data_IF_738250862394
#
_entry.id   IF_738250862394
#
_cell.length_a   1.000
_cell.length_b   1.000
_cell.length_c   1.000
_cell.angle_alpha   90.00
_cell.angle_beta   90.00
_cell.angle_gamma   90.00
#
_symmetry.space_group_name_H-M   'P 1'
#
loop_
_entity.id
_entity.type
_entity.pdbx_description
1 polymer ?
#
# COMPACT_ATOMS: atom_id res chain seq x y z
N UNK A 1 -9.91 15.91 -5.78
CA UNK A 1 -11.15 15.96 -4.40
C UNK A 1 -10.56 16.88 -3.25
N UNK A 2 -11.33 17.15 -2.18
CA UNK A 2 -10.81 18.36 -1.07
C UNK A 2 -9.75 18.24 -0.55
N UNK A 3 -9.51 17.21 -0.08
CA UNK A 3 -8.42 16.58 0.44
C UNK A 3 -7.01 16.70 -0.33
N UNK A 4 -6.78 16.32 -1.45
CA UNK A 4 -5.94 16.85 -2.87
C UNK A 4 -5.61 18.39 -3.02
N UNK A 5 -6.42 18.84 -2.65
CA UNK A 5 -6.53 20.38 -3.09
C UNK A 5 -6.07 20.73 -1.74
N UNK A 6 -6.77 20.87 -0.41
CA UNK A 6 -6.25 21.28 0.92
C UNK A 6 -4.41 20.77 1.06
N UNK A 7 -4.36 19.42 0.47
CA UNK A 7 -2.46 19.37 0.38
C UNK A 7 -1.98 20.16 -0.31
N UNK A 8 -2.24 20.77 -1.74
CA UNK A 8 -1.47 21.37 -2.78
C UNK A 8 -1.53 23.00 -2.06
N UNK A 9 -2.26 23.45 -1.47
CA UNK A 9 -2.63 24.47 -0.48
C UNK A 9 -1.73 24.64 0.60
N UNK A 10 -1.68 23.41 1.73
CA UNK A 10 -0.84 23.59 3.08
C UNK A 10 0.48 23.31 2.92
N UNK A 11 0.60 22.20 1.57
CA UNK A 11 2.12 21.54 1.72
C UNK A 11 2.79 21.59 0.58
N UNK A 12 3.09 22.72 -0.40
CA UNK A 12 3.24 22.98 -1.74
C UNK A 12 4.50 22.19 -2.25
N UNK A 13 5.37 22.10 -0.83
CA UNK A 13 6.76 22.10 -1.55
C UNK A 13 7.19 20.74 -0.84
N UNK A 14 6.19 19.83 -0.07
CA UNK A 14 6.85 18.74 0.25
C UNK A 14 7.26 17.56 -0.74
N UNK A 15 8.18 16.82 -0.14
CA UNK A 15 8.72 15.82 -1.07
C UNK A 15 8.02 14.72 -1.73
N UNK A 16 7.06 14.36 -1.25
CA UNK A 16 5.70 13.63 -1.65
C UNK A 16 4.76 13.76 -0.39
N UNK A 17 3.39 13.00 -0.69
CA UNK A 17 2.09 13.51 0.24
C UNK A 17 1.77 11.60 -0.02
N UNK A 18 1.05 11.03 1.63
CA UNK A 18 0.62 10.02 1.25
C UNK A 18 -0.73 10.01 1.79
N UNK A 19 -2.00 9.55 0.92
CA UNK A 19 -3.41 9.60 0.85
C UNK A 19 -3.78 8.30 1.58
N UNK A 20 -4.37 8.45 2.74
CA UNK A 20 -4.99 7.09 2.78
C UNK A 20 -6.44 7.30 2.35
N UNK A 21 -6.10 5.92 1.72
CA UNK A 21 -7.23 4.97 0.59
C UNK A 21 -8.60 4.91 1.60
N UNK A 22 -9.78 4.93 0.96
CA UNK A 22 -11.12 4.29 1.47
C UNK A 22 -10.74 2.99 1.23
N UNK A 23 -11.20 1.76 1.70
CA UNK A 23 -11.48 0.39 1.58
C UNK A 23 -12.41 -0.07 0.79
N UNK A 24 -12.47 -0.89 -0.01
CA UNK A 24 -13.50 -1.29 -0.94
C UNK A 24 -13.16 -0.36 -2.42
N UNK A 25 -14.85 -0.74 -2.86
CA UNK A 25 -14.77 -0.45 -4.74
C UNK A 25 -16.22 0.33 -4.36
N UNK A 26 -15.78 1.84 -5.16
CA UNK A 26 -16.87 2.64 -5.52
C UNK A 26 -16.10 4.45 -5.55
N UNK A 27 -17.24 4.85 -5.82
CA UNK A 27 -16.77 6.36 -5.77
C UNK A 27 -15.65 6.88 -5.22
N UNK A 28 -15.73 6.49 -3.43
CA UNK A 28 -14.46 6.95 -2.78
C UNK A 28 -13.42 6.41 -3.04
N UNK A 29 -13.16 5.07 -3.60
CA UNK A 29 -11.97 4.37 -3.63
C UNK A 29 -11.33 5.52 -5.50
N UNK A 30 -11.98 5.64 -6.21
CA UNK A 30 -12.00 6.12 -7.62
C UNK A 30 -11.29 7.23 -7.13
N UNK A 31 -12.01 8.27 -6.26
CA UNK A 31 -11.86 9.63 -6.02
C UNK A 31 -10.10 9.86 -5.31
N UNK A 32 -9.70 8.72 -4.52
CA UNK A 32 -8.49 8.31 -4.15
C UNK A 32 -7.12 7.82 -5.03
N UNK A 33 -7.70 7.37 -6.53
CA UNK A 33 -6.91 6.73 -6.99
C UNK A 33 -6.65 7.92 -8.05
N UNK A 34 -7.71 8.47 -8.40
CA UNK A 34 -7.63 9.90 -9.90
C UNK A 34 -6.46 10.66 -9.39
N UNK A 35 -5.67 10.91 -10.12
CA UNK A 35 -4.52 12.05 -9.87
C UNK A 35 -3.36 11.93 -8.90
N UNK A 36 -3.19 10.78 -8.35
CA UNK A 36 -2.02 10.53 -7.72
C UNK A 36 -0.84 9.59 -8.45
N UNK A 37 0.09 9.76 -8.26
CA UNK A 37 1.40 8.99 -9.07
C UNK A 37 1.95 7.57 -8.78
N UNK A 38 0.89 7.21 -7.92
CA UNK A 38 1.24 5.98 -7.31
C UNK A 38 0.22 5.55 -6.60
N UNK A 39 -0.66 4.29 -6.88
CA UNK A 39 -1.26 3.49 -5.95
C UNK A 39 -0.49 2.43 -5.27
N UNK A 40 -0.28 2.69 -4.14
CA UNK A 40 0.41 1.29 -3.27
C UNK A 40 -1.10 0.49 -2.51
N UNK A 41 -0.81 -0.77 -2.74
CA UNK A 41 -2.01 -2.06 -2.52
C UNK A 41 -1.53 -2.87 -1.82
N UNK A 42 -2.18 -1.86 -0.33
CA UNK A 42 -2.11 -3.04 1.02
C UNK A 42 -2.84 -4.61 0.94
N UNK A 43 -2.61 -5.86 0.31
CA UNK A 43 -3.37 -6.69 0.27
C UNK A 43 -3.23 -7.87 1.70
N UNK A 44 -4.30 -8.33 1.53
CA UNK A 44 -4.35 -9.63 2.73
C UNK A 44 -4.36 -11.12 2.17
N UNK A 45 -3.75 -12.17 2.46
CA UNK A 45 -3.56 -13.27 2.24
C UNK A 45 -5.00 -14.22 2.24
N UNK A 46 -6.18 -13.64 1.35
CA UNK A 46 -7.31 -14.35 1.40
C UNK A 46 -8.18 -14.35 0.10
N UNK A 47 -9.03 -15.38 0.48
CA UNK A 47 -9.76 -15.41 -0.99
C UNK A 47 -10.34 -13.69 -1.43
N UNK A 48 -11.28 -12.98 -0.46
CA UNK A 48 -11.92 -11.95 -0.58
C UNK A 48 -10.54 -11.21 -0.81
N UNK A 49 -9.38 -11.11 0.11
CA UNK A 49 -8.27 -10.31 -0.40
C UNK A 49 -7.48 -10.19 -1.97
N UNK A 50 -7.69 -11.35 -2.44
CA UNK A 50 -7.44 -11.53 -3.58
C UNK A 50 -8.40 -11.11 -4.64
N UNK A 51 -9.68 -11.08 -4.68
CA UNK A 51 -10.67 -10.77 -5.33
C UNK A 51 -10.62 -9.37 -5.19
N UNK A 52 -10.42 -8.36 -3.98
CA UNK A 52 -10.44 -6.98 -3.57
C UNK A 52 -9.01 -6.34 -4.58
N UNK A 53 -8.03 -7.22 -4.41
CA UNK A 53 -6.78 -6.63 -5.29
C UNK A 53 -7.24 -6.54 -6.96
N UNK A 54 -7.74 -7.52 -7.58
CA UNK A 54 -8.13 -7.88 -9.25
C UNK A 54 -8.86 -6.64 -9.07
N UNK A 55 -10.04 -6.12 -8.39
CA UNK A 55 -10.86 -5.41 -8.76
C UNK A 55 -10.32 -3.79 -8.24
N UNK A 56 -9.30 -3.59 -7.90
CA UNK A 56 -8.68 -2.21 -7.56
C UNK A 56 -7.98 -2.23 -8.55
N UNK A 57 -6.91 -3.01 -9.55
CA UNK A 57 -5.99 -3.23 -10.38
C UNK A 57 -6.44 -2.93 -11.87
N UNK A 58 -7.73 -3.04 -11.65
CA UNK A 58 -8.73 -3.44 -12.92
C UNK A 58 -9.13 -1.45 -12.67
N UNK A 59 -9.61 -1.01 -11.73
CA UNK A 59 -9.71 0.38 -11.69
C UNK A 59 -9.05 0.92 -11.50
N UNK A 60 -7.45 0.93 -11.38
CA UNK A 60 -6.88 1.64 -11.57
C UNK A 60 -6.11 1.69 -13.16
N UNK A 61 -6.04 0.67 -13.53
CA UNK A 61 -5.71 0.75 -14.85
C UNK A 61 -6.69 1.47 -15.84
N UNK A 62 -7.94 1.90 -15.55
CA UNK A 62 -8.78 3.04 -16.25
C UNK A 62 -8.62 4.74 -16.08
N UNK A 63 -7.53 4.53 -14.87
CA UNK A 63 -6.69 5.93 -14.74
C UNK A 63 -5.22 5.78 -15.34
N UNK A 64 -4.79 5.14 -15.27
CA UNK A 64 -3.47 4.92 -16.07
C UNK A 64 -2.41 5.48 -14.90
N UNK A 65 -2.67 5.06 -13.96
CA UNK A 65 -2.23 5.40 -12.89
C UNK A 65 -0.81 3.97 -12.08
N UNK A 66 0.54 4.55 -11.99
CA UNK A 66 1.21 3.36 -11.48
C UNK A 66 0.75 2.64 -10.17
N UNK A 67 0.94 1.63 -10.29
CA UNK A 67 0.09 0.73 -8.96
C UNK A 67 1.87 -0.38 -8.43
N UNK A 68 1.75 -0.48 -7.27
CA UNK A 68 2.78 -1.29 -7.19
C UNK A 68 1.47 -2.25 -5.14
N UNK A 69 2.33 -3.45 -5.14
CA UNK A 69 1.27 -4.55 -4.28
C UNK A 69 2.73 -4.94 -3.39
N UNK A 70 2.06 -4.97 -2.14
CA UNK A 70 2.52 -5.18 -0.87
C UNK A 70 1.51 -6.44 -0.03
N UNK A 71 1.99 -7.38 0.65
CA UNK A 71 0.99 -8.09 0.94
C UNK A 71 1.14 -7.97 2.96
N UNK A 72 0.21 -7.55 3.52
CA UNK A 72 0.09 -7.75 5.02
C UNK A 72 -0.46 -9.20 5.43
N UNK A 73 0.47 -9.51 6.58
CA UNK A 73 0.68 -10.47 7.56
C UNK A 73 0.44 -12.24 5.94
N UNK A 74 1.53 -11.85 5.28
CA UNK A 74 2.23 -13.24 4.71
C UNK A 74 1.88 -14.43 5.21
N UNK A 75 2.28 -14.39 6.40
CA UNK A 75 2.42 -15.70 6.99
C UNK A 75 1.32 -16.20 7.07
N UNK A 76 0.13 -15.73 7.65
CA UNK A 76 -1.16 -15.83 7.61
C UNK A 76 -1.90 -17.18 6.57
N UNK A 77 -1.49 -16.91 5.54
CA UNK A 77 -2.04 -17.82 4.53
C UNK A 77 -0.72 -17.84 3.27
N UNK A 78 0.44 -18.73 3.34
CA UNK A 78 1.77 -18.57 1.94
C UNK A 78 1.13 -18.31 0.99
N UNK A 79 -0.20 -19.67 0.65
CA UNK A 79 -0.61 -19.91 -0.61
C UNK A 79 -1.06 -19.33 -1.04
N UNK A 80 -2.16 -17.89 -0.46
CA UNK A 80 -2.69 -17.33 -0.76
C UNK A 80 -2.06 -16.02 -1.06
N UNK A 81 -0.53 -15.84 -0.40
CA UNK A 81 0.36 -14.60 -0.48
C UNK A 81 1.12 -15.59 -2.04
N UNK A 82 1.49 -16.32 -2.50
CA UNK A 82 2.11 -16.76 -3.26
C UNK A 82 1.13 -16.72 -4.22
N UNK A 83 -0.37 -16.62 -4.61
CA UNK A 83 -1.36 -16.45 -6.01
C UNK A 83 -1.09 -14.98 -6.11
N UNK A 84 -0.91 -14.04 -4.71
CA UNK A 84 -0.85 -12.26 -4.91
C UNK A 84 0.42 -12.51 -5.90
N UNK A 85 1.23 -13.27 -5.40
CA UNK A 85 3.12 -12.51 -5.92
C UNK A 85 2.94 -12.88 -7.60
N UNK A 86 1.72 -14.35 -8.06
CA UNK A 86 1.74 -14.27 -9.25
C UNK A 86 1.27 -13.99 -10.17
N UNK A 87 0.24 -13.70 -9.33
CA UNK A 87 -0.94 -12.52 -10.03
C UNK A 87 -0.17 -11.28 -10.66
N UNK A 88 0.79 -10.63 -9.78
CA UNK A 88 1.52 -9.66 -9.87
C UNK A 88 2.04 -9.76 -10.86
N UNK A 89 3.07 -11.00 -10.88
CA UNK A 89 4.52 -11.12 -11.74
C UNK A 89 3.05 -11.43 -13.30
N UNK A 90 2.48 -11.78 -13.77
CA UNK A 90 1.84 -12.33 -14.48
C UNK A 90 1.20 -11.10 -15.31
N UNK A 91 1.31 -9.65 -14.84
CA UNK A 91 0.72 -8.25 -14.74
C UNK A 91 1.63 -7.44 -15.19
N UNK A 92 2.68 -7.48 -14.59
CA UNK A 92 4.22 -7.13 -14.43
C UNK A 92 3.60 -6.10 -13.68
N UNK A 93 3.01 -6.15 -12.30
CA UNK A 93 3.01 -5.54 -11.20
C UNK A 93 4.09 -4.87 -10.29
N UNK A 94 4.67 -4.46 -9.88
CA UNK A 94 5.47 -3.99 -9.19
C UNK A 94 5.52 -4.97 -7.59
N UNK A 95 6.18 -6.12 -6.80
CA UNK A 95 5.47 -6.49 -6.03
C UNK A 95 6.53 -5.59 -4.34
N UNK A 96 6.43 -4.98 -4.22
CA UNK A 96 7.35 -4.47 -2.57
C UNK A 96 7.64 -5.40 -1.78
N UNK A 97 6.81 -6.24 -1.37
CA UNK A 97 7.43 -7.40 0.00
C UNK A 97 6.06 -7.27 0.50
N UNK A 98 6.43 -8.26 1.78
CA UNK A 98 5.51 -9.14 2.67
C UNK A 98 5.94 -8.13 3.76
N UNK A 99 4.92 -8.50 4.45
CA UNK A 99 4.54 -7.66 6.33
C UNK A 99 4.77 -8.71 6.96
N UNK A 100 5.12 -9.59 8.11
CA UNK A 100 4.67 -10.61 8.84
C UNK A 100 3.88 -10.14 9.59
N UNK A 101 2.56 -11.18 10.06
CA UNK A 101 2.07 -11.07 10.91
C UNK A 101 2.68 -11.09 12.74
N UNK A 102 2.71 -9.32 13.12
CA UNK A 102 3.39 -9.37 14.31
C UNK A 102 2.46 -8.55 15.62
N UNK A 103 1.67 -9.76 16.61
CA UNK A 103 0.84 -9.37 17.66
C UNK A 103 1.25 -7.81 18.39
N UNK A 104 3.25 -7.67 18.55
CA UNK A 104 3.13 -6.25 19.28
C UNK A 104 2.47 -5.31 18.59
N UNK A 105 2.33 -5.01 16.98
CA UNK A 105 2.24 -4.10 16.34
C UNK A 105 0.40 -3.92 16.89
N UNK A 106 -0.58 -4.26 17.05
CA UNK A 106 -1.77 -4.34 17.78
C UNK A 106 -1.75 -3.40 19.13
N UNK A 107 -0.69 -4.42 20.18
CA UNK A 107 -0.44 -3.59 21.34
C UNK A 107 0.32 -1.95 21.42
N UNK A 108 1.02 -1.40 20.36
CA UNK A 108 1.95 -0.87 20.44
C UNK A 108 0.44 0.68 19.81
N UNK A 109 -0.26 0.00 18.62
CA UNK A 109 -1.28 1.32 17.94
C UNK A 109 -1.94 1.46 19.65
N UNK A 110 -2.54 0.35 20.42
CA UNK A 110 -3.17 0.73 21.72
C UNK A 110 -2.89 1.52 22.49
N UNK A 111 -1.45 1.49 22.60
CA UNK A 111 -0.51 2.88 23.40
C UNK A 111 -0.39 3.84 22.75
N UNK A 112 -0.72 4.16 21.30
CA UNK A 112 -0.27 5.19 20.66
C UNK A 112 0.64 5.78 20.43
N UNK A 113 1.30 4.52 20.16
CA UNK A 113 2.78 4.15 19.34
C UNK A 113 2.49 3.82 17.61
N UNK A 114 3.55 3.52 16.65
CA UNK A 114 3.69 3.15 15.80
C UNK A 114 4.34 2.12 15.46
N UNK A 115 4.49 1.59 14.04
CA UNK A 115 5.06 0.39 14.10
C UNK A 115 6.59 0.97 14.16
N UNK A 116 7.04 1.94 13.17
CA UNK A 116 8.07 2.73 13.56
C UNK A 116 8.93 3.06 14.85
N UNK A 117 8.22 2.62 16.27
CA UNK A 117 8.90 3.28 17.10
C UNK A 117 9.08 1.84 17.98
N UNK A 118 8.02 0.67 17.57
CA UNK A 118 8.57 -0.52 18.14
C UNK A 118 10.03 -1.33 17.53
N UNK A 119 10.15 -0.92 16.40
CA UNK A 119 11.44 -2.05 15.54
C UNK A 119 10.90 -3.60 15.38
N UNK A 120 12.11 -4.10 14.87
CA UNK A 120 11.45 -5.57 14.56
C UNK A 120 10.79 -6.02 13.27
N UNK A 121 10.63 -7.07 12.82
CA UNK A 121 10.26 -7.88 11.91
C UNK A 121 9.45 -6.93 10.69
N UNK A 122 8.06 -6.94 11.22
CA UNK A 122 6.97 -5.77 10.90
C UNK A 122 7.86 -4.33 10.33
N UNK A 123 8.65 -3.41 11.38
CA UNK A 123 9.15 -2.27 10.85
C UNK A 123 9.95 -2.52 9.92
N UNK A 124 10.73 -3.37 10.34
CA UNK A 124 12.09 -3.83 9.24
C UNK A 124 11.48 -4.16 7.62
N UNK A 125 10.30 -4.87 7.35
CA UNK A 125 9.42 -5.05 6.19
C UNK A 125 8.95 -3.71 5.89
N UNK A 126 8.11 -2.72 6.72
CA UNK A 126 7.60 -1.89 5.85
C UNK A 126 8.74 -0.70 5.58
N UNK A 127 9.76 -0.68 6.05
CA UNK A 127 11.31 -0.14 6.06
C UNK A 127 11.41 0.26 4.73
N UNK A 128 11.39 -1.61 3.96
CA UNK A 128 12.38 -1.45 2.69
C UNK A 128 10.83 -1.75 1.34
N UNK A 129 9.72 -1.41 2.25
CA UNK A 129 8.81 -1.45 1.35
C UNK A 129 8.57 -0.01 0.90
N UNK A 130 8.85 0.85 2.11
CA UNK A 130 8.78 2.24 1.93
C UNK A 130 10.10 3.01 0.92
N UNK A 131 11.15 1.70 1.35
CA UNK A 131 12.05 2.12 0.57
C UNK A 131 12.23 2.03 -1.49
N UNK A 132 11.39 1.13 -1.40
CA UNK A 132 11.29 0.53 -2.92
C UNK A 132 10.03 1.14 -3.43
N UNK A 133 8.93 1.97 -2.87
CA UNK A 133 7.99 2.95 -2.46
C UNK A 133 8.20 4.40 -3.59
N UNK A 134 9.92 4.66 -2.78
CA UNK A 134 10.40 5.52 -3.23
C UNK A 134 11.39 5.58 -4.18
N UNK A 135 11.79 4.53 -4.44
CA UNK A 135 12.15 4.34 -5.95
C UNK A 135 11.40 4.17 -6.73
N UNK A 136 10.20 3.69 -6.98
CA UNK A 136 9.37 3.87 -7.89
C UNK A 136 8.58 5.20 -8.32
N UNK A 137 8.37 6.47 -7.21
CA UNK A 137 8.49 7.84 -7.06
C UNK A 137 9.64 8.57 -7.68
N UNK A 138 10.74 8.00 -7.97
CA UNK A 138 12.31 8.90 -8.38
C UNK A 138 12.50 9.93 -7.11
N UNK A 139 12.06 9.46 -5.79
CA UNK A 139 12.23 10.34 -4.53
C UNK A 139 13.45 9.48 -4.15
N UNK A 140 14.26 10.43 -3.01
CA UNK A 140 14.83 9.93 -1.78
C UNK A 140 14.26 9.36 -0.67
N UNK A 141 14.67 8.14 -0.10
CA UNK A 141 14.07 7.51 0.77
C UNK A 141 14.56 7.92 1.62
N UNK A 142 14.19 8.39 2.97
CA UNK A 142 14.90 9.22 3.99
C UNK A 142 14.79 8.29 5.22
#
# INVERSE_FOLDING_TARGET
SSVKQALFLKAPEAPFAIIDGSPGIGCPVIASVSGVDLVLIVAEPSQSGISDLERLVRTTEGFRTKVAVCVNKYDLSPDDTRRIEDFCRDRQIPFLGCIPYDPTVSAAINQGKTVADLGGPACEALREIYRRTAELLEISAV
#
